data_IF_672280905194
#
_entry.id   IF_672280905194
#
_cell.length_a   1.000
_cell.length_b   1.000
_cell.length_c   1.000
_cell.angle_alpha   90.00
_cell.angle_beta   90.00
_cell.angle_gamma   90.00
#
_symmetry.space_group_name_H-M   'P 1'
#
loop_
_entity.id
_entity.type
_entity.pdbx_description
1 polymer ?
#
# COMPACT_ATOMS: atom_id res chain seq x y z
N UNK A 1 11.61 8.79 -11.56
CA UNK A 1 10.18 7.88 -12.00
C UNK A 1 10.31 6.71 -11.75
N UNK A 2 9.49 5.62 -10.73
CA UNK A 2 9.99 3.71 -10.87
C UNK A 2 8.51 3.13 -10.36
N UNK A 3 7.76 3.54 -11.72
CA UNK A 3 6.44 2.78 -11.80
C UNK A 3 6.31 1.24 -12.24
N UNK A 4 5.76 0.53 -11.61
CA UNK A 4 5.66 -1.05 -11.92
C UNK A 4 4.35 -1.16 -12.43
N UNK A 5 4.10 -2.66 -12.78
CA UNK A 5 2.91 -3.16 -12.76
C UNK A 5 3.14 -4.54 -11.59
N UNK A 6 4.15 -4.96 -11.19
CA UNK A 6 4.47 -6.00 -9.88
C UNK A 6 3.16 -6.02 -9.55
N UNK A 7 2.89 -7.42 -9.25
CA UNK A 7 1.57 -7.54 -7.71
C UNK A 7 0.36 -7.04 -8.07
N UNK A 8 -0.01 -6.62 -9.38
CA UNK A 8 -1.30 -5.70 -9.21
C UNK A 8 -2.30 -6.52 -9.67
N UNK A 9 -2.11 -8.38 -9.82
CA UNK A 9 -3.28 -9.04 -10.01
C UNK A 9 -2.80 -10.03 -9.12
N UNK A 10 -3.24 -11.81 -9.84
CA UNK A 10 -2.81 -13.24 -9.02
C UNK A 10 -3.17 -12.60 -7.79
N UNK A 11 -2.80 -14.02 -6.53
CA UNK A 11 -2.68 -14.33 -5.38
C UNK A 11 -1.62 -13.77 -4.78
N UNK A 12 -1.54 -12.41 -4.69
CA UNK A 12 -0.38 -11.63 -4.08
C UNK A 12 -0.90 -10.52 -3.27
N UNK A 13 0.02 -9.97 -2.68
CA UNK A 13 -0.60 -8.15 -2.09
C UNK A 13 -1.14 -7.24 -3.14
N UNK A 14 -1.97 -6.62 -3.29
CA UNK A 14 -2.34 -5.72 -3.96
C UNK A 14 -1.63 -4.26 -3.67
N UNK A 15 -2.05 -3.55 -4.89
CA UNK A 15 -1.69 -1.59 -4.37
C UNK A 15 -2.33 -1.47 -3.11
N UNK A 16 -1.46 -0.81 -2.19
CA UNK A 16 -1.97 -0.43 -0.76
C UNK A 16 -1.90 1.19 -1.25
N UNK A 17 -3.53 1.69 -0.39
CA UNK A 17 -4.18 2.54 -0.98
C UNK A 17 -3.47 3.46 0.59
N UNK A 18 -3.79 5.20 0.55
CA UNK A 18 -3.62 5.47 1.80
C UNK A 18 -4.85 7.06 1.43
N UNK A 19 -5.42 7.74 2.10
CA UNK A 19 -6.31 8.82 1.69
C UNK A 19 -5.91 9.72 0.53
N UNK A 20 -6.90 10.31 0.24
CA UNK A 20 -6.88 11.02 -1.03
C UNK A 20 -6.36 12.18 -0.50
N UNK A 21 -6.24 12.95 0.81
CA UNK A 21 -6.17 14.51 1.05
C UNK A 21 -5.25 13.98 1.83
N UNK A 22 -4.28 12.83 2.04
CA UNK A 22 -3.17 12.71 3.00
C UNK A 22 -2.32 13.91 2.65
N UNK A 23 -1.45 14.25 3.88
CA UNK A 23 -0.98 15.49 4.08
C UNK A 23 -1.43 16.69 3.83
N UNK A 24 -2.60 17.15 4.07
CA UNK A 24 -3.38 18.66 3.50
C UNK A 24 -4.62 18.27 4.69
N UNK A 25 -5.35 17.39 5.05
CA UNK A 25 -6.69 17.16 5.52
C UNK A 25 -6.53 17.71 6.69
N UNK A 26 -7.61 18.17 7.57
CA UNK A 26 -7.61 19.10 8.51
C UNK A 26 -7.55 17.90 9.93
N UNK A 27 -8.33 16.87 9.51
CA UNK A 27 -8.61 16.11 10.56
C UNK A 27 -7.40 14.66 10.40
N UNK A 28 -6.50 14.76 9.60
CA UNK A 28 -5.40 13.33 9.70
C UNK A 28 -4.66 13.76 10.80
N UNK A 29 -4.60 12.66 11.74
CA UNK A 29 -3.74 12.05 12.97
C UNK A 29 -2.33 12.17 12.47
N UNK A 30 -1.81 11.63 11.26
CA UNK A 30 -0.40 11.57 10.62
C UNK A 30 -0.84 11.64 9.15
N UNK A 31 0.26 11.98 8.41
CA UNK A 31 0.23 11.87 7.29
C UNK A 31 0.73 10.15 6.52
N UNK A 32 -0.34 9.28 5.90
CA UNK A 32 -0.04 7.87 5.75
C UNK A 32 0.98 8.22 4.55
N UNK A 33 1.08 8.97 3.64
CA UNK A 33 1.94 8.35 2.40
C UNK A 33 3.39 7.57 2.48
N UNK A 34 4.41 7.90 3.52
CA UNK A 34 5.33 7.80 3.90
C UNK A 34 5.40 5.84 4.26
N UNK A 35 4.18 5.88 4.75
CA UNK A 35 3.82 4.39 5.51
C UNK A 35 3.65 3.60 4.27
N UNK A 36 2.94 3.90 3.65
CA UNK A 36 2.40 3.14 2.39
C UNK A 36 3.09 3.32 1.22
N UNK A 37 4.47 4.01 1.23
CA UNK A 37 5.17 3.52 0.24
C UNK A 37 6.66 2.64 0.78
N UNK A 38 6.96 2.93 1.93
CA UNK A 38 7.24 1.61 3.05
C UNK A 38 6.73 0.11 3.00
N UNK A 39 5.36 -0.09 3.21
CA UNK A 39 5.01 -1.28 2.80
C UNK A 39 4.94 -1.61 1.50
N UNK A 40 4.67 -1.02 0.83
CA UNK A 40 4.64 -0.93 -0.67
C UNK A 40 6.52 -1.87 -1.77
N UNK A 41 7.38 -0.81 -0.59
CA UNK A 41 8.35 -1.63 -0.47
C UNK A 41 9.20 -2.73 -0.40
N UNK A 42 8.70 -3.01 0.82
CA UNK A 42 8.66 -3.87 1.96
C UNK A 42 8.43 -4.92 0.98
N UNK A 43 7.01 -5.18 0.01
CA UNK A 43 5.71 -6.19 0.15
C UNK A 43 6.18 -6.49 -1.43
N UNK A 44 6.97 -5.77 -2.24
CA UNK A 44 7.74 -6.00 -3.34
C UNK A 44 8.38 -6.58 -3.83
N UNK A 45 8.00 -7.93 -4.59
CA UNK A 45 8.64 -8.97 -4.91
C UNK A 45 9.04 -10.21 -3.76
N UNK A 46 8.70 -9.62 -2.06
CA UNK A 46 8.95 -10.32 -1.19
C UNK A 46 8.91 -11.83 -1.32
N UNK A 47 9.40 -12.77 -0.92
CA UNK A 47 8.86 -14.27 -1.31
C UNK A 47 7.63 -14.91 -0.58
N UNK A 48 7.86 -14.50 0.39
CA UNK A 48 6.42 -14.89 1.81
C UNK A 48 5.36 -14.64 0.60
N UNK A 49 5.00 -13.39 0.45
CA UNK A 49 3.75 -13.02 -0.29
C UNK A 49 3.32 -12.87 -1.67
N UNK A 50 4.07 -13.77 -2.28
CA UNK A 50 4.25 -14.21 -3.39
C UNK A 50 3.21 -15.13 -4.24
N UNK A 51 2.97 -15.83 -3.17
CA UNK A 51 2.14 -17.40 -3.22
C UNK A 51 0.89 -17.42 -2.73
N UNK A 52 0.27 -16.30 -2.10
CA UNK A 52 -0.80 -16.04 -1.14
C UNK A 52 -2.09 -16.98 -1.65
N UNK A 53 -2.95 -17.88 -0.35
CA UNK A 53 -4.16 -18.34 -0.70
C UNK A 53 -5.02 -17.55 -1.70
N UNK A 54 -5.03 -16.05 -2.15
CA UNK A 54 -5.93 -15.13 -2.82
C UNK A 54 -5.59 -13.97 -2.74
N UNK A 55 -5.89 -13.34 -3.28
CA UNK A 55 -5.64 -11.94 -3.35
C UNK A 55 -5.77 -11.16 -2.14
N UNK A 56 -4.89 -10.04 -1.46
CA UNK A 56 -4.70 -9.25 -0.61
C UNK A 56 -4.79 -8.00 -0.32
N UNK A 57 -5.32 -7.42 -0.08
CA UNK A 57 -5.56 -5.97 0.32
C UNK A 57 -5.23 -4.89 1.47
N UNK A 58 -4.13 -4.10 1.53
CA UNK A 58 -3.64 -3.14 2.43
C UNK A 58 -4.56 -1.41 2.58
N UNK A 59 -5.22 -1.44 3.18
CA UNK A 59 -5.11 0.36 3.00
C UNK A 59 -4.42 1.07 4.46
N UNK A 60 -3.87 1.86 4.71
CA UNK A 60 -3.24 3.10 5.80
C UNK A 60 -4.14 4.01 5.68
N UNK A 61 -4.71 4.18 6.62
CA UNK A 61 -5.77 5.71 6.56
C UNK A 61 -5.09 6.58 8.36
N UNK A 62 -4.49 8.11 8.00
CA UNK A 62 -4.32 8.47 8.99
C UNK A 62 -5.94 9.85 9.05
N UNK A 63 -6.93 9.83 8.14
CA UNK A 63 -8.02 10.26 8.92
C UNK A 63 -8.45 9.43 10.10
N UNK A 64 -9.54 10.39 10.87
CA UNK A 64 -10.19 10.08 11.92
C UNK A 64 -11.79 9.58 11.37
#
# INVERSE_FOLDING_TARGET
VEMHAIQSSGNCIRNITSDEFAGISSDETEDPRPWCELVRQWSTLHPEFAFLPRKFKIAITGSR
#
